data_IF_279641433308
#
_entry.id   IF_279641433308
#
_cell.length_a   1.000
_cell.length_b   1.000
_cell.length_c   1.000
_cell.angle_alpha   90.00
_cell.angle_beta   90.00
_cell.angle_gamma   90.00
#
_symmetry.space_group_name_H-M   'P 1'
#
loop_
_entity.id
_entity.type
_entity.pdbx_description
1 polymer ?
#
# COMPACT_ATOMS: atom_id res chain seq x y z
N UNK A 1 -24.54 0.70 -40.68
CA UNK A 1 -24.44 -0.81 -41.04
C UNK A 1 -22.74 -1.13 -40.76
N UNK A 2 -22.77 -1.48 -39.15
CA UNK A 2 -21.36 -2.25 -38.86
C UNK A 2 -20.75 -2.88 -39.12
N UNK A 3 -19.80 -3.45 -40.21
CA UNK A 3 -19.62 -5.41 -40.55
C UNK A 3 -19.18 -5.62 -39.33
N UNK A 4 -19.68 -6.67 -39.06
CA UNK A 4 -19.28 -7.70 -38.11
C UNK A 4 -18.04 -8.52 -38.05
N UNK A 5 -16.42 -7.20 -38.50
CA UNK A 5 -15.25 -7.94 -38.23
C UNK A 5 -14.41 -7.28 -37.13
N UNK A 6 -15.04 -6.56 -36.82
CA UNK A 6 -13.33 -5.98 -35.36
C UNK A 6 -13.86 -7.17 -34.54
N UNK A 7 -14.16 -8.10 -34.04
CA UNK A 7 -14.11 -8.96 -33.53
C UNK A 7 -12.71 -8.97 -32.57
N UNK A 8 -12.52 -7.92 -31.44
CA UNK A 8 -11.11 -8.37 -30.41
C UNK A 8 -10.59 -9.81 -30.67
N UNK A 9 -9.23 -10.08 -31.25
CA UNK A 9 -8.91 -11.34 -30.49
C UNK A 9 -8.24 -11.30 -29.32
N UNK A 10 -9.31 -12.45 -28.69
CA UNK A 10 -8.74 -13.38 -27.20
C UNK A 10 -7.80 -13.41 -27.47
N UNK A 11 -6.37 -13.08 -26.21
CA UNK A 11 -5.27 -14.32 -25.94
C UNK A 11 -5.86 -15.19 -25.80
N UNK A 12 -4.63 -16.17 -26.37
CA UNK A 12 -5.01 -17.44 -25.95
C UNK A 12 -4.73 -18.57 -24.62
N UNK A 13 -4.36 -17.36 -23.75
CA UNK A 13 -4.32 -18.06 -22.39
C UNK A 13 -5.93 -17.87 -21.69
N UNK A 14 -6.63 -17.04 -22.02
CA UNK A 14 -8.13 -16.77 -21.59
C UNK A 14 -8.85 -17.63 -22.13
N UNK A 15 -8.68 -18.30 -23.15
CA UNK A 15 -9.25 -19.54 -23.96
C UNK A 15 -9.57 -20.73 -22.96
N UNK A 16 -7.81 -20.70 -22.36
CA UNK A 16 -7.62 -22.28 -21.52
C UNK A 16 -8.12 -22.31 -20.28
N UNK A 17 -8.99 -21.33 -19.79
CA UNK A 17 -9.41 -21.37 -18.44
C UNK A 17 -11.11 -21.52 -18.66
N UNK A 18 -11.80 -21.93 -19.86
CA UNK A 18 -13.52 -21.76 -19.32
C UNK A 18 -13.46 -23.23 -19.73
N UNK A 19 -13.31 -24.04 -19.92
CA UNK A 19 -13.21 -25.88 -19.89
C UNK A 19 -12.82 -26.66 -18.81
N UNK A 20 -13.77 -25.97 -17.35
CA UNK A 20 -13.98 -26.63 -16.52
C UNK A 20 -14.81 -27.09 -15.48
N UNK A 21 -16.01 -27.17 -16.57
CA UNK A 21 -16.78 -27.71 -15.79
C UNK A 21 -17.15 -28.85 -15.67
N UNK A 22 -16.72 -29.64 -14.79
CA UNK A 22 -17.09 -30.89 -14.23
C UNK A 22 -17.73 -30.77 -12.58
N UNK A 23 -18.63 -31.32 -11.96
CA UNK A 23 -19.21 -31.69 -11.48
C UNK A 23 -18.59 -33.06 -10.31
N UNK A 24 -19.46 -33.57 -9.12
CA UNK A 24 -18.73 -34.37 -8.90
C UNK A 24 -18.68 -35.66 -8.32
N UNK A 25 -17.94 -36.36 -8.61
CA UNK A 25 -17.56 -38.12 -7.83
C UNK A 25 -16.34 -38.37 -7.98
N UNK A 26 -16.60 -39.45 -6.41
CA UNK A 26 -16.32 -40.74 -6.06
C UNK A 26 -14.64 -40.73 -5.69
N UNK A 27 -14.65 -40.66 -4.19
CA UNK A 27 -13.50 -41.66 -3.59
C UNK A 27 -13.13 -42.49 -3.54
N UNK A 28 -12.68 -43.01 -4.33
CA UNK A 28 -12.86 -44.82 -4.28
C UNK A 28 -11.71 -45.31 -2.89
N UNK A 29 -12.95 -45.77 -2.09
CA UNK A 29 -11.94 -46.29 -0.32
C UNK A 29 -11.42 -47.56 -1.15
N UNK A 30 -10.40 -47.71 -0.56
CA UNK A 30 -9.44 -49.42 -0.97
C UNK A 30 -9.56 -49.70 0.89
N UNK A 31 -10.13 -50.62 1.25
CA UNK A 31 -10.19 -51.58 2.45
C UNK A 31 -9.32 -52.58 1.81
N UNK A 32 -8.24 -53.34 2.42
CA UNK A 32 -7.74 -54.56 2.47
C UNK A 32 -7.67 -54.77 3.96
N UNK A 33 -8.08 -56.18 4.68
CA UNK A 33 -8.61 -56.53 5.48
C UNK A 33 -7.12 -57.61 5.77
N UNK A 34 -7.21 -57.51 7.20
CA UNK A 34 -6.59 -59.13 8.10
C UNK A 34 -5.08 -58.92 8.50
N UNK A 35 -4.97 -58.96 10.03
CA UNK A 35 -4.10 -59.40 11.38
C UNK A 35 -3.67 -60.45 11.53
N UNK A 36 -3.21 -60.93 12.29
CA UNK A 36 -1.95 -60.44 13.17
C UNK A 36 -0.73 -61.17 12.99
N UNK A 37 -0.03 -60.82 13.50
CA UNK A 37 1.46 -61.62 14.09
C UNK A 37 2.11 -60.47 15.26
N UNK A 38 2.15 -61.48 16.28
CA UNK A 38 2.60 -60.62 17.64
C UNK A 38 3.91 -61.39 17.76
N UNK A 39 5.17 -60.26 17.60
CA UNK A 39 6.09 -60.66 18.09
C UNK A 39 6.83 -59.47 19.26
N UNK A 40 6.90 -60.12 20.84
CA UNK A 40 7.26 -59.10 21.35
C UNK A 40 8.44 -58.87 21.59
N UNK A 41 9.31 -57.93 21.75
CA UNK A 41 10.48 -58.07 22.43
C UNK A 41 11.29 -56.41 22.73
N UNK A 42 11.41 -56.40 23.61
CA UNK A 42 12.19 -55.05 24.28
C UNK A 42 12.50 -54.16 24.42
N UNK A 43 12.12 -52.96 25.34
CA UNK A 43 12.22 -51.47 25.60
C UNK A 43 13.38 -51.29 24.90
N UNK A 44 13.69 -50.05 24.28
CA UNK A 44 14.64 -49.37 23.85
C UNK A 44 13.54 -47.53 23.36
N UNK A 45 14.23 -47.01 24.06
CA UNK A 45 14.36 -45.75 24.71
C UNK A 45 13.38 -44.59 23.79
N UNK A 46 12.19 -44.34 23.97
CA UNK A 46 11.43 -43.35 23.08
C UNK A 46 12.18 -42.05 23.36
N UNK A 47 12.89 -41.78 22.34
CA UNK A 47 13.63 -40.43 22.24
C UNK A 47 12.03 -39.97 21.80
N UNK A 48 11.86 -38.92 22.58
CA UNK A 48 10.38 -38.23 22.53
C UNK A 48 11.24 -37.34 21.26
N UNK A 49 10.74 -37.81 20.31
CA UNK A 49 10.87 -36.49 18.94
C UNK A 49 9.92 -35.55 19.18
N UNK A 50 10.56 -34.33 19.92
CA UNK A 50 9.72 -33.34 20.09
C UNK A 50 9.05 -33.05 18.57
N UNK A 51 7.47 -32.78 19.37
CA UNK A 51 6.77 -32.13 18.10
C UNK A 51 7.14 -30.68 17.77
N UNK A 52 7.72 -30.68 16.45
CA UNK A 52 8.22 -29.20 16.18
C UNK A 52 6.98 -28.51 15.82
N UNK A 53 6.19 -27.84 16.96
CA UNK A 53 4.78 -27.12 16.93
C UNK A 53 5.67 -25.90 15.35
N UNK A 54 4.02 -26.11 14.41
CA UNK A 54 4.33 -25.59 13.06
C UNK A 54 4.92 -24.12 13.39
N UNK A 55 6.00 -24.07 13.23
CA UNK A 55 6.74 -22.58 12.57
C UNK A 55 5.88 -21.78 12.47
N UNK A 56 4.88 -20.87 12.94
CA UNK A 56 4.10 -19.88 12.18
C UNK A 56 5.50 -19.07 11.06
N UNK A 57 4.95 -19.03 9.73
CA UNK A 57 5.92 -18.36 9.05
C UNK A 57 6.06 -17.07 9.60
N UNK A 58 7.48 -16.84 9.47
CA UNK A 58 8.34 -15.81 9.61
C UNK A 58 7.48 -14.56 8.55
N UNK A 59 6.82 -14.00 9.07
CA UNK A 59 5.87 -12.99 8.05
C UNK A 59 7.58 -11.68 8.78
N UNK A 60 7.60 -11.57 7.34
CA UNK A 60 8.76 -10.09 6.77
C UNK A 60 7.69 -9.44 7.48
N UNK A 61 8.42 -8.84 8.96
CA UNK A 61 8.00 -7.92 9.77
C UNK A 61 8.32 -6.68 8.75
N UNK A 62 8.75 -5.98 8.21
CA UNK A 62 9.55 -4.83 7.21
C UNK A 62 8.88 -4.65 6.05
N UNK A 63 8.57 -5.86 5.04
CA UNK A 63 7.72 -5.57 4.28
C UNK A 63 5.66 -6.04 5.09
N UNK A 64 5.45 -6.39 5.60
CA UNK A 64 4.51 -5.60 6.44
C UNK A 64 4.32 -4.43 6.75
N UNK A 65 5.29 -3.59 7.08
CA UNK A 65 5.22 -2.40 7.80
C UNK A 65 5.55 -1.65 6.41
N UNK A 66 6.24 -1.90 5.23
CA UNK A 66 6.22 -1.05 4.47
C UNK A 66 4.76 -1.11 3.82
N UNK A 67 4.26 -2.37 3.41
CA UNK A 67 2.71 -2.46 2.87
C UNK A 67 1.87 -1.32 3.41
N UNK A 68 2.04 -1.67 4.97
CA UNK A 68 0.87 -0.73 5.57
C UNK A 68 0.89 0.78 5.38
N UNK A 69 2.55 0.96 5.40
CA UNK A 69 3.14 2.85 4.88
C UNK A 69 2.24 2.84 3.84
N UNK A 70 2.63 2.28 2.54
CA UNK A 70 1.83 2.24 1.94
C UNK A 70 0.08 2.36 0.90
N UNK A 71 -0.37 1.95 1.95
CA UNK A 71 -1.93 1.82 1.98
C UNK A 71 -1.90 3.20 2.72
N UNK A 72 -1.61 3.72 3.69
CA UNK A 72 -1.82 4.88 4.45
C UNK A 72 -0.90 6.15 3.51
N UNK A 73 -0.11 5.72 2.67
CA UNK A 73 0.09 6.58 1.65
C UNK A 73 -1.20 7.03 0.78
N UNK A 74 -1.20 5.50 -0.21
CA UNK A 74 -2.86 5.65 -0.90
C UNK A 74 -4.03 6.30 -0.18
N UNK A 75 -4.45 6.28 0.84
CA UNK A 75 -5.34 6.80 1.30
C UNK A 75 -5.57 8.28 1.39
N UNK A 76 -4.08 8.79 1.84
CA UNK A 76 -3.86 10.30 1.87
C UNK A 76 -3.83 10.74 1.06
N UNK A 77 -3.07 10.58 -0.09
CA UNK A 77 -3.72 11.18 -1.46
C UNK A 77 -4.70 11.09 -1.93
N UNK A 78 -5.60 9.92 -2.03
CA UNK A 78 -6.93 10.05 -2.08
C UNK A 78 -7.69 11.20 -1.86
N UNK A 79 -7.51 11.28 -0.22
CA UNK A 79 -8.04 12.60 0.50
C UNK A 79 -7.74 13.71 0.07
N UNK A 80 -6.72 14.15 -0.46
CA UNK A 80 -5.53 15.33 -0.70
C UNK A 80 -6.68 15.66 -2.51
N UNK A 81 -6.48 14.22 -3.32
CA UNK A 81 -7.15 14.67 -4.54
C UNK A 81 -8.74 14.53 -4.53
N UNK A 82 -9.58 14.26 -3.42
CA UNK A 82 -10.65 14.27 -3.17
C UNK A 82 -10.88 15.74 -2.86
N UNK A 83 -9.93 16.38 -1.83
CA UNK A 83 -10.11 17.89 -1.33
C UNK A 83 -9.72 19.01 -2.33
N UNK A 84 -9.46 18.54 -3.22
CA UNK A 84 -8.92 19.39 -4.44
C UNK A 84 -9.68 19.11 -5.54
N UNK A 85 -10.56 18.18 -5.54
CA UNK A 85 -12.21 18.33 -6.49
C UNK A 85 -13.28 18.21 -5.61
N UNK A 86 -13.47 18.51 -4.22
CA UNK A 86 -14.42 18.99 -3.66
C UNK A 86 -14.21 20.43 -3.27
N UNK A 87 -12.89 21.13 -3.30
CA UNK A 87 -12.90 22.26 -3.07
C UNK A 87 -13.45 23.37 -4.37
N UNK A 88 -13.52 22.19 -5.42
CA UNK A 88 -13.98 23.07 -6.93
C UNK A 88 -15.63 22.61 -6.79
N UNK A 89 -16.43 21.77 -5.79
CA UNK A 89 -17.57 21.54 -5.46
C UNK A 89 -18.61 21.34 -4.61
N UNK A 90 -17.90 22.41 -3.74
CA UNK A 90 -18.10 22.31 -1.81
C UNK A 90 -18.89 20.93 -0.95
N UNK A 91 -18.20 20.06 -1.38
CA UNK A 91 -18.41 18.66 -0.70
C UNK A 91 -17.63 18.64 0.42
N UNK A 92 -18.49 17.93 1.59
CA UNK A 92 -17.52 17.27 2.84
C UNK A 92 -16.32 16.72 2.85
N UNK A 93 -15.24 16.91 2.87
CA UNK A 93 -13.92 15.92 3.26
C UNK A 93 -13.30 15.65 4.04
N UNK A 94 -13.10 14.93 4.43
CA UNK A 94 -13.00 13.90 5.58
C UNK A 94 -10.88 14.49 5.66
N UNK A 95 -10.65 15.47 6.91
CA UNK A 95 -8.96 15.68 7.09
C UNK A 95 -8.43 14.61 7.32
N UNK A 96 -7.12 15.13 7.09
CA UNK A 96 -5.66 13.52 7.41
C UNK A 96 -5.79 13.97 8.87
N UNK A 97 -6.04 14.86 9.68
CA UNK A 97 -5.60 14.66 10.77
C UNK A 97 -6.42 13.55 11.48
N UNK A 98 -7.83 14.15 11.48
CA UNK A 98 -9.21 13.05 11.30
C UNK A 98 -9.00 11.75 10.95
N UNK A 99 -8.45 11.21 9.64
CA UNK A 99 -7.86 9.94 9.45
C UNK A 99 -6.90 9.89 10.23
N UNK A 100 -5.64 10.09 9.90
CA UNK A 100 -4.67 9.90 11.34
C UNK A 100 -4.80 9.05 12.82
N UNK A 101 -6.26 10.29 12.84
CA UNK A 101 -6.66 9.49 14.19
C UNK A 101 -7.57 8.78 14.41
N UNK A 102 -8.25 8.22 13.39
CA UNK A 102 -9.08 7.29 13.17
C UNK A 102 -8.71 5.90 13.01
N UNK A 103 -7.48 5.61 12.19
CA UNK A 103 -6.82 4.68 11.68
C UNK A 103 -5.36 4.57 12.91
N UNK A 104 -5.69 5.45 14.09
CA UNK A 104 -4.44 5.15 14.89
C UNK A 104 -3.06 5.27 14.60
N UNK A 105 -2.54 5.93 13.54
CA UNK A 105 -1.50 6.15 13.09
C UNK A 105 -0.11 5.89 13.77
N UNK A 106 0.29 5.09 13.87
CA UNK A 106 1.69 4.81 15.09
C UNK A 106 2.85 6.16 14.42
N UNK A 107 3.15 6.91 15.12
CA UNK A 107 4.11 8.18 14.97
C UNK A 107 5.20 7.58 14.32
N UNK A 108 5.69 6.26 14.00
CA UNK A 108 6.86 5.81 13.42
C UNK A 108 6.57 6.03 11.68
N UNK A 109 5.23 5.88 11.40
CA UNK A 109 4.84 5.95 9.99
C UNK A 109 5.01 7.14 9.63
N UNK A 110 4.29 8.46 10.32
CA UNK A 110 4.48 9.80 10.26
C UNK A 110 5.03 10.63 9.57
N UNK A 111 6.33 9.69 9.56
CA UNK A 111 7.72 10.74 8.95
C UNK A 111 7.77 9.88 7.21
N UNK A 112 7.43 8.90 6.62
CA UNK A 112 7.46 8.13 5.81
C UNK A 112 6.55 9.42 5.05
N UNK A 113 4.90 9.10 5.66
CA UNK A 113 3.75 9.84 5.11
C UNK A 113 4.05 11.52 4.48
N UNK A 114 5.08 11.98 5.40
CA UNK A 114 5.26 13.10 4.93
C UNK A 114 6.07 13.84 3.84
N UNK A 115 7.55 12.11 4.06
CA UNK A 115 8.59 12.25 3.18
C UNK A 115 7.21 12.25 1.70
N UNK A 116 6.71 11.35 1.41
CA UNK A 116 5.89 10.86 0.31
C UNK A 116 5.40 12.33 -0.27
N UNK A 117 4.32 13.20 0.64
CA UNK A 117 3.93 14.05 0.41
C UNK A 117 4.75 15.21 -0.24
N UNK A 118 5.79 15.52 0.31
CA UNK A 118 7.14 16.65 0.28
C UNK A 118 7.87 16.39 -1.08
N UNK A 119 7.78 14.87 -1.67
CA UNK A 119 7.96 14.76 -2.63
C UNK A 119 7.19 14.78 -3.69
N UNK A 120 5.75 15.12 -3.84
CA UNK A 120 5.23 15.45 -5.13
C UNK A 120 4.99 16.99 -4.86
N UNK A 121 4.99 17.81 -3.66
CA UNK A 121 4.78 18.93 -3.54
C UNK A 121 6.13 19.77 -3.91
N UNK A 122 7.51 18.75 -3.93
CA UNK A 122 8.42 19.38 -4.63
C UNK A 122 8.60 19.46 -6.70
N UNK A 123 8.27 18.30 -6.46
CA UNK A 123 7.49 18.41 -8.10
C UNK A 123 6.48 19.46 -8.53
N UNK A 124 5.35 20.02 -8.32
CA UNK A 124 4.70 20.79 -8.10
C UNK A 124 5.28 22.39 -8.12
N UNK A 125 5.90 22.64 -7.37
CA UNK A 125 7.29 24.02 -7.09
C UNK A 125 7.93 23.82 -8.68
N UNK A 126 8.22 22.49 -8.52
CA UNK A 126 9.20 22.68 -10.00
C UNK A 126 8.19 23.28 -11.48
N UNK A 127 7.19 22.47 -11.65
CA UNK A 127 6.26 23.08 -12.53
C UNK A 127 6.56 24.57 -12.43
N UNK A 128 5.82 24.80 -11.55
CA UNK A 128 5.87 26.15 -11.53
C UNK A 128 7.06 26.72 -11.76
N UNK A 129 8.08 26.65 -10.82
CA UNK A 129 9.29 27.32 -11.91
C UNK A 129 9.83 27.29 -13.00
N UNK A 130 9.23 26.11 -13.40
CA UNK A 130 9.26 25.56 -15.28
C UNK A 130 8.67 26.71 -16.10
N UNK A 131 7.48 27.32 -15.41
CA UNK A 131 6.74 27.83 -16.26
C UNK A 131 7.03 29.46 -16.14
N UNK A 132 8.04 29.74 -15.66
CA UNK A 132 8.48 30.96 -15.57
C UNK A 132 9.69 30.92 -16.72
N UNK A 133 10.66 30.66 -17.06
CA UNK A 133 11.22 30.08 -18.00
C UNK A 133 10.59 30.66 -19.53
N UNK A 134 11.04 30.80 -20.26
CA UNK A 134 10.89 30.92 -21.75
C UNK A 134 10.73 30.03 -22.28
N UNK A 135 9.58 29.72 -22.86
CA UNK A 135 9.48 28.42 -23.71
C UNK A 135 10.74 28.10 -24.77
N UNK A 136 11.46 29.42 -25.03
CA UNK A 136 12.41 29.17 -26.19
C UNK A 136 13.60 28.72 -25.33
N UNK A 137 13.74 28.75 -24.35
CA UNK A 137 15.28 28.61 -22.85
C UNK A 137 14.77 27.44 -22.83
N UNK A 138 13.94 26.35 -22.40
CA UNK A 138 13.63 25.38 -22.09
C UNK A 138 14.43 24.00 -21.97
N UNK A 139 14.73 23.27 -21.24
CA UNK A 139 15.27 22.33 -21.89
C UNK A 139 14.53 21.10 -22.33
N UNK A 140 14.87 19.95 -22.83
CA UNK A 140 13.95 19.00 -23.42
C UNK A 140 13.13 18.16 -21.91
N UNK A 141 13.76 17.75 -21.00
CA UNK A 141 13.46 17.76 -19.70
C UNK A 141 12.63 18.19 -19.18
N UNK A 142 12.66 19.36 -18.90
CA UNK A 142 11.80 20.83 -18.54
C UNK A 142 10.27 21.13 -19.26
N UNK A 143 10.30 20.57 -20.88
CA UNK A 143 8.93 20.45 -21.73
C UNK A 143 8.55 19.20 -21.35
N UNK A 144 8.93 18.02 -21.59
CA UNK A 144 7.98 16.72 -20.69
C UNK A 144 8.00 17.24 -19.60
N UNK A 145 8.21 17.20 -18.42
CA UNK A 145 8.04 17.87 -17.17
C UNK A 145 6.67 18.70 -17.72
N UNK A 146 6.55 19.80 -17.85
CA UNK A 146 5.58 20.59 -17.77
C UNK A 146 4.53 20.06 -18.49
N UNK A 147 4.59 19.64 -19.51
CA UNK A 147 3.40 19.18 -20.92
C UNK A 147 2.60 17.50 -20.42
N UNK A 148 3.41 17.17 -19.13
CA UNK A 148 2.62 15.84 -18.40
C UNK A 148 1.86 16.93 -16.90
N UNK A 149 1.86 18.00 -16.62
CA UNK A 149 1.11 18.96 -16.17
C UNK A 149 -0.04 19.85 -16.58
N UNK A 150 0.08 20.43 -18.07
CA UNK A 150 -0.53 20.90 -18.99
C UNK A 150 -1.93 21.36 -18.40
N UNK A 151 -2.53 20.13 -18.06
CA UNK A 151 -4.20 20.20 -18.00
C UNK A 151 -4.51 20.63 -16.93
N UNK A 152 -3.46 21.21 -16.45
CA UNK A 152 -3.74 22.30 -14.43
C UNK A 152 -3.19 23.87 -15.26
N UNK A 153 -3.83 24.73 -14.51
CA UNK A 153 -3.67 25.61 -14.24
C UNK A 153 -2.06 25.86 -13.27
N UNK A 154 -2.28 27.66 -13.45
CA UNK A 154 -0.75 27.70 -12.25
C UNK A 154 -1.65 27.82 -11.07
N UNK A 155 -3.00 28.62 -11.00
CA UNK A 155 -3.45 28.56 -9.97
C UNK A 155 -4.45 27.14 -9.01
N UNK A 156 -4.16 26.17 -10.14
CA UNK A 156 -4.42 24.71 -9.70
C UNK A 156 -3.19 23.96 -8.94
N UNK A 157 -2.25 24.39 -9.67
CA UNK A 157 -0.96 24.17 -9.28
C UNK A 157 -0.72 24.41 -7.74
N UNK A 158 -0.78 25.76 -8.02
CA UNK A 158 -0.28 26.51 -5.99
C UNK A 158 -1.44 26.14 -5.60
N UNK A 159 -2.73 25.78 -5.61
CA UNK A 159 -3.94 24.78 -4.60
C UNK A 159 -3.60 23.61 -4.13
N UNK A 160 -2.91 22.87 -4.78
CA UNK A 160 -2.92 21.19 -4.94
C UNK A 160 -1.48 21.59 -3.70
N UNK A 161 -0.59 22.48 -4.07
CA UNK A 161 0.55 22.31 -2.97
C UNK A 161 0.42 23.32 -0.89
N UNK A 162 -1.09 23.95 -1.40
CA UNK A 162 -1.56 24.62 -0.40
C UNK A 162 -2.29 23.36 0.26
N UNK A 163 -2.88 22.30 -0.35
CA UNK A 163 -3.61 21.42 0.04
C UNK A 163 -2.24 20.46 0.84
N UNK A 164 -1.39 20.24 0.39
CA UNK A 164 0.04 19.17 0.50
C UNK A 164 0.31 19.61 1.57
N UNK A 165 0.89 20.94 1.83
CA UNK A 165 1.36 21.60 2.70
C UNK A 165 0.66 21.89 4.02
N UNK A 166 -0.70 21.96 4.14
CA UNK A 166 -1.60 21.14 4.98
C UNK A 166 -1.79 20.18 5.41
N UNK A 167 -1.20 18.96 4.93
CA UNK A 167 -1.73 17.54 4.88
C UNK A 167 -0.12 17.35 5.72
N UNK A 168 0.45 18.09 5.37
CA UNK A 168 1.97 17.99 5.98
C UNK A 168 2.05 18.49 7.59
N UNK A 169 1.45 19.53 7.69
CA UNK A 169 0.83 20.07 8.90
C UNK A 169 0.09 19.61 10.56
N UNK A 170 -0.77 18.97 9.56
CA UNK A 170 -1.79 17.78 10.15
C UNK A 170 -1.13 16.66 10.29
N UNK A 171 -0.32 15.81 9.47
CA UNK A 171 0.26 14.31 10.05
C UNK A 171 1.39 15.04 11.08
N UNK A 172 2.46 15.92 10.73
CA UNK A 172 2.81 16.27 11.88
C UNK A 172 2.30 16.77 13.42
N UNK A 173 1.75 17.69 13.42
CA UNK A 173 0.60 17.43 14.40
C UNK A 173 -0.55 16.40 15.53
N UNK A 174 -0.36 15.33 14.67
CA UNK A 174 -0.71 13.73 14.94
C UNK A 174 0.69 13.34 15.30
N UNK A 175 1.50 13.47 14.87
CA UNK A 175 2.76 13.30 14.99
C UNK A 175 3.48 13.19 16.11
N UNK A 176 3.28 14.72 16.52
CA UNK A 176 3.66 15.35 18.04
C UNK A 176 2.90 14.62 19.42
N UNK A 177 1.50 14.42 18.79
CA UNK A 177 0.46 13.64 20.26
C UNK A 177 1.23 12.49 20.23
N UNK A 178 1.29 11.98 18.98
CA UNK A 178 2.08 10.32 19.81
C UNK A 178 3.37 10.12 20.32
N UNK A 179 4.26 11.63 20.11
CA UNK A 179 5.37 11.32 20.60
C UNK A 179 5.30 11.77 22.56
N UNK A 180 4.39 12.29 22.38
CA UNK A 180 3.69 12.25 23.62
C UNK A 180 3.25 11.83 24.74
N UNK A 181 3.03 10.62 24.13
CA UNK A 181 1.97 9.68 24.31
C UNK A 181 2.82 8.55 24.83
N UNK A 182 4.36 8.33 24.26
CA UNK A 182 5.41 7.43 24.21
C UNK A 182 5.80 7.26 26.07
N UNK A 183 5.63 6.33 26.70
CA UNK A 183 5.96 5.96 27.93
C UNK A 183 7.72 6.71 28.13
N UNK A 184 8.36 7.00 29.02
CA UNK A 184 9.48 7.07 28.98
C UNK A 184 11.10 5.78 28.89
N UNK A 185 11.98 6.04 28.21
CA UNK A 185 12.43 4.26 28.25
C UNK A 185 13.14 4.72 29.96
N UNK A 186 13.07 3.62 30.24
CA UNK A 186 13.93 3.34 31.10
C UNK A 186 15.68 3.44 30.91
N UNK A 187 16.13 3.97 31.78
CA UNK A 187 17.57 4.26 31.90
C UNK A 187 18.81 2.68 31.63
N UNK A 188 19.41 2.39 30.90
CA UNK A 188 20.04 1.23 31.14
C UNK A 188 20.90 1.16 32.46
N UNK A 189 21.05 -0.01 32.92
CA UNK A 189 22.26 0.22 34.00
C UNK A 189 23.41 -0.05 33.58
N UNK A 190 24.27 0.78 34.06
CA UNK A 190 25.65 0.81 33.52
C UNK A 190 26.03 -0.14 34.08
N UNK A 191 26.98 -0.86 34.10
CA UNK A 191 27.84 -2.21 34.50
C UNK A 191 28.84 -1.94 34.06
#
# INVERSE_FOLDING_TARGET
MIDDKDLLDIPEFLKRLGDTDMKPTDVKIVKEKVNPKIEFHTESEIKKEEEKKPKKPKVDIQARMQSQTQDYIIDIRDINYATFDNELHELSIQNIYDYCKDCDIPGAYCSRLIDDIEDFNKEYKQILHIRLIPKKERTEDEKEIEEGYDSYSNKEMKRMIDIQDKAVSQIQRWAKLKQSQRKARKPRAIS
#
